data_IF_231216053609
#
_entry.id   IF_231216053609
#
_cell.length_a   1.000
_cell.length_b   1.000
_cell.length_c   1.000
_cell.angle_alpha   90.00
_cell.angle_beta   90.00
_cell.angle_gamma   90.00
#
_symmetry.space_group_name_H-M   'P 1'
#
loop_
_entity.id
_entity.type
_entity.pdbx_description
1 polymer ?
#
# COMPACT_ATOMS: atom_id res chain seq x y z
N UNK A 1 1.90 16.13 2.42
CA UNK A 1 0.72 16.39 2.01
C UNK A 1 -0.32 16.19 2.52
N UNK A 2 -1.04 16.87 3.46
CA UNK A 2 -2.21 16.60 4.29
C UNK A 2 -3.52 16.13 3.73
N UNK A 3 -3.35 14.58 3.24
CA UNK A 3 -5.11 14.26 2.56
C UNK A 3 -5.98 14.23 4.01
N UNK A 4 -7.07 15.20 3.63
CA UNK A 4 -8.10 14.80 4.30
C UNK A 4 -8.66 13.65 4.16
N UNK A 5 -9.75 13.41 4.97
CA UNK A 5 -9.81 11.47 5.01
C UNK A 5 -11.00 11.42 4.45
N UNK A 6 -11.50 13.27 3.95
CA UNK A 6 -12.58 13.37 2.85
C UNK A 6 -12.15 12.77 1.24
N UNK A 7 -10.93 13.32 1.04
CA UNK A 7 -10.38 13.20 -0.19
C UNK A 7 -10.25 11.65 -0.58
N UNK A 8 -9.93 10.96 0.76
CA UNK A 8 -9.03 9.43 0.33
C UNK A 8 -10.67 8.48 0.50
N UNK A 9 -11.77 8.87 1.14
CA UNK A 9 -13.15 8.56 0.74
C UNK A 9 -13.57 8.67 -1.00
N UNK A 10 -13.25 9.51 -0.98
CA UNK A 10 -14.02 10.05 -2.42
C UNK A 10 -12.95 8.80 -3.57
N UNK A 11 -11.71 8.73 -3.23
CA UNK A 11 -10.39 8.00 -3.89
C UNK A 11 -11.18 6.44 -3.86
N UNK A 12 -11.28 5.98 -2.62
CA UNK A 12 -11.92 5.02 -2.53
C UNK A 12 -13.01 4.28 -2.68
N UNK A 13 -14.17 5.28 -3.02
CA UNK A 13 -15.48 4.70 -3.93
C UNK A 13 -15.24 4.88 -5.43
N UNK A 14 -14.41 5.68 -5.71
CA UNK A 14 -13.94 5.74 -6.91
C UNK A 14 -13.07 4.20 -7.67
N UNK A 15 -12.48 3.52 -6.71
CA UNK A 15 -11.95 2.31 -6.95
C UNK A 15 -12.60 1.02 -6.91
N UNK A 16 -12.78 -0.01 -7.78
CA UNK A 16 -13.61 -0.92 -8.27
C UNK A 16 -14.07 -1.78 -6.77
N UNK A 17 -15.06 -2.44 -6.24
CA UNK A 17 -15.60 -3.10 -5.20
C UNK A 17 -14.85 -4.10 -5.02
N UNK A 18 -13.81 -4.93 -5.58
CA UNK A 18 -12.92 -5.94 -5.55
C UNK A 18 -11.52 -4.99 -4.74
N UNK A 19 -11.73 -4.26 -4.96
CA UNK A 19 -10.31 -3.14 -4.40
C UNK A 19 -10.78 -2.87 -3.02
N UNK A 20 -11.57 -2.17 -3.28
CA UNK A 20 -12.61 -1.83 -1.84
C UNK A 20 -12.44 -2.57 -1.19
N UNK A 21 -12.95 -4.28 -0.97
CA UNK A 21 -13.12 -5.17 -0.16
C UNK A 21 -12.01 -5.91 -0.19
N UNK A 22 -10.56 -5.61 -0.55
CA UNK A 22 -9.21 -6.52 -0.18
C UNK A 22 -8.78 -5.06 0.60
N UNK A 23 -9.36 -3.57 0.91
CA UNK A 23 -8.53 -2.63 1.69
C UNK A 23 -9.27 -2.93 2.79
N UNK A 24 -10.56 -3.51 2.91
CA UNK A 24 -11.21 -3.32 4.14
C UNK A 24 -11.21 -4.57 4.84
N UNK A 25 -10.72 -5.13 4.39
CA UNK A 25 -10.23 -6.81 4.45
C UNK A 25 -9.59 -7.24 5.86
N UNK A 26 -10.27 -7.75 6.85
CA UNK A 26 -9.18 -7.63 8.02
C UNK A 26 -8.08 -7.95 8.32
N UNK A 27 -7.89 -9.13 6.97
CA UNK A 27 -5.93 -9.73 6.90
C UNK A 27 -5.19 -8.30 6.20
N UNK A 28 -5.71 -7.44 5.39
CA UNK A 28 -4.95 -6.25 4.65
C UNK A 28 -3.97 -5.53 5.35
N UNK A 29 -4.04 -5.11 6.45
CA UNK A 29 -3.19 -4.65 7.88
C UNK A 29 -2.14 -5.31 8.14
N UNK A 30 -2.81 -6.47 9.06
CA UNK A 30 -1.90 -7.86 9.14
C UNK A 30 -1.22 -8.48 8.19
N UNK A 31 -1.17 -8.08 6.92
CA UNK A 31 -0.81 -8.64 5.89
C UNK A 31 0.45 -7.76 5.71
N UNK A 32 0.68 -6.91 5.83
CA UNK A 32 1.80 -5.39 5.97
C UNK A 32 2.13 -5.92 6.87
N UNK A 33 1.64 -5.51 7.70
CA UNK A 33 2.55 -5.92 9.12
C UNK A 33 3.48 -7.25 9.82
N UNK A 34 2.81 -8.57 8.59
CA UNK A 34 3.68 -9.54 8.62
C UNK A 34 5.18 -9.34 7.61
N UNK A 35 4.63 -8.74 6.51
CA UNK A 35 5.85 -8.58 5.68
C UNK A 35 6.84 -7.48 5.77
N UNK A 36 6.37 -6.31 6.66
CA UNK A 36 7.62 -5.52 7.32
C UNK A 36 8.40 -6.37 8.16
N UNK A 37 7.38 -6.99 9.09
CA UNK A 37 8.05 -7.53 10.33
C UNK A 37 9.02 -8.77 9.63
N UNK A 38 8.75 -9.57 8.71
CA UNK A 38 9.47 -10.80 7.94
C UNK A 38 11.30 -9.76 7.68
N UNK A 39 11.03 -8.13 7.60
CA UNK A 39 11.94 -7.66 6.54
C UNK A 39 12.57 -7.02 8.21
N UNK A 40 12.68 -7.20 9.40
CA UNK A 40 12.70 -6.40 10.48
C UNK A 40 12.17 -4.85 10.35
N UNK A 41 11.53 -4.68 10.16
CA UNK A 41 10.68 -3.06 10.15
C UNK A 41 9.95 -3.27 11.64
N UNK A 42 9.62 -2.21 12.40
CA UNK A 42 8.88 -2.26 13.39
C UNK A 42 7.57 -1.80 13.39
N UNK A 43 6.45 -2.23 14.26
CA UNK A 43 5.57 -2.00 14.09
C UNK A 43 4.41 -0.96 13.88
N UNK A 44 5.08 0.37 14.27
CA UNK A 44 4.80 1.70 13.96
C UNK A 44 5.29 1.55 12.54
N UNK A 45 6.46 1.90 11.83
CA UNK A 45 7.09 1.54 10.78
C UNK A 45 5.79 0.98 9.79
N UNK A 46 5.44 -0.25 9.59
CA UNK A 46 4.34 -0.98 9.22
C UNK A 46 3.32 -0.15 8.84
N UNK A 47 3.06 0.51 10.17
CA UNK A 47 1.92 1.62 9.71
C UNK A 47 1.40 2.82 8.38
N UNK A 48 3.00 3.49 8.68
CA UNK A 48 3.34 4.35 7.59
C UNK A 48 3.30 3.56 6.20
N UNK A 49 3.76 2.32 6.18
CA UNK A 49 3.78 1.52 5.29
C UNK A 49 2.34 1.31 4.43
N UNK A 50 1.46 1.06 5.43
CA UNK A 50 -0.05 0.76 5.18
C UNK A 50 -1.01 2.08 4.50
N UNK A 51 -0.43 3.01 5.08
CA UNK A 51 -1.08 4.60 4.81
C UNK A 51 -0.45 4.67 3.30
N UNK A 52 0.85 4.41 3.04
CA UNK A 52 1.42 4.51 1.41
C UNK A 52 0.68 3.30 0.45
N UNK A 53 0.95 2.15 0.85
CA UNK A 53 0.46 1.25 -0.12
C UNK A 53 -1.34 1.61 -0.24
N UNK A 54 -2.23 2.21 0.76
CA UNK A 54 -3.77 2.66 0.45
C UNK A 54 -3.70 3.62 -0.36
N UNK A 55 -2.77 4.51 -0.10
CA UNK A 55 -2.45 5.58 -0.69
C UNK A 55 -2.25 5.31 -2.52
N UNK A 56 -1.50 4.64 -2.52
CA UNK A 56 -1.34 3.84 -4.20
C UNK A 56 -2.26 3.21 -4.76
N UNK A 57 -3.24 2.51 -3.73
CA UNK A 57 -3.90 1.77 -4.10
C UNK A 57 -5.40 2.56 -4.41
N UNK A 58 -5.83 2.98 -4.16
CA UNK A 58 -7.06 4.77 -4.35
C UNK A 58 -6.26 5.52 -5.45
N UNK A 59 -5.10 5.35 -5.85
CA UNK A 59 -4.95 6.32 -6.75
C UNK A 59 -4.04 7.45 -6.46
N UNK A 60 -3.85 7.92 -4.84
CA UNK A 60 -3.33 9.40 -4.47
C UNK A 60 -1.85 9.39 -4.91
N UNK A 61 -1.25 7.75 -5.02
CA UNK A 61 0.31 8.26 -4.76
C UNK A 61 0.53 6.93 -5.52
N UNK A 62 2.07 7.14 -6.73
CA UNK A 62 2.20 6.38 -7.89
C UNK A 62 3.10 5.41 -7.64
N UNK A 63 2.71 4.19 -7.89
CA UNK A 63 3.85 2.61 -7.04
C UNK A 63 5.18 3.16 -7.40
N UNK A 64 5.70 3.87 -8.37
CA UNK A 64 7.12 4.53 -8.50
C UNK A 64 7.68 5.26 -8.06
N UNK A 65 6.97 6.23 -7.43
CA UNK A 65 7.39 6.80 -5.82
C UNK A 65 7.13 6.28 -4.65
N UNK A 66 6.36 5.20 -4.71
CA UNK A 66 6.53 3.90 -3.21
C UNK A 66 7.88 3.91 -2.75
N UNK A 67 8.89 3.47 -3.42
CA UNK A 67 10.34 3.17 -2.57
C UNK A 67 10.93 4.19 -1.94
N UNK A 68 10.59 5.35 -3.15
CA UNK A 68 10.98 7.10 -2.11
C UNK A 68 10.35 7.03 -1.02
N UNK A 69 8.89 6.76 -0.95
CA UNK A 69 8.00 7.42 0.08
C UNK A 69 8.55 6.56 1.54
N UNK A 70 8.53 5.80 1.11
CA UNK A 70 8.94 4.35 1.96
C UNK A 70 10.73 4.75 2.48
N UNK A 71 11.54 4.99 2.03
CA UNK A 71 12.85 5.77 2.62
C UNK A 71 12.58 6.65 3.09
N UNK A 72 11.60 7.60 2.70
CA UNK A 72 11.24 8.85 3.14
C UNK A 72 10.57 9.21 4.55
N UNK A 73 9.68 8.50 4.47
CA UNK A 73 8.72 8.17 5.90
C UNK A 73 9.34 7.04 7.04
N UNK A 74 10.17 6.44 6.28
CA UNK A 74 10.63 5.04 7.45
C UNK A 74 12.22 5.62 7.85
N UNK A 75 12.65 5.60 6.68
CA UNK A 75 14.23 5.66 7.02
C UNK A 75 15.01 4.58 7.26
N UNK A 76 14.61 3.74 5.88
CA UNK A 76 15.42 2.30 5.87
C UNK A 76 16.17 2.57 4.79
N UNK A 77 17.45 1.66 4.37
CA UNK A 77 18.43 1.79 3.63
C UNK A 77 17.22 1.36 2.26
N UNK A 78 17.71 1.47 1.21
CA UNK A 78 17.41 1.23 -0.20
C UNK A 78 16.87 -0.14 -0.65
N UNK A 79 17.73 -1.29 -0.19
CA UNK A 79 17.45 -2.47 -0.69
C UNK A 79 16.22 -2.99 0.15
N UNK A 80 16.24 -2.53 1.33
CA UNK A 80 14.70 -2.61 2.22
C UNK A 80 13.79 -2.29 2.05
N UNK A 81 13.59 -0.99 1.37
CA UNK A 81 12.65 -0.22 0.90
C UNK A 81 12.34 -1.29 -0.81
N UNK A 82 13.12 -1.51 -1.47
CA UNK A 82 12.95 -2.23 -2.50
C UNK A 82 12.49 -3.25 -2.42
N UNK A 83 12.88 -3.77 -1.30
CA UNK A 83 12.63 -5.82 -1.13
C UNK A 83 10.86 -5.48 -0.07
N UNK A 84 10.57 -4.27 0.43
CA UNK A 84 9.23 -4.00 0.39
C UNK A 84 8.22 -3.77 -0.34
N UNK A 85 8.81 -2.94 -0.89
CA UNK A 85 7.78 -2.44 -2.57
C UNK A 85 7.75 -3.85 -3.52
N UNK A 86 8.94 -4.56 -3.97
CA UNK A 86 8.44 -6.08 -4.67
C UNK A 86 7.45 -6.80 -3.75
N UNK A 87 7.55 -6.94 -2.32
CA UNK A 87 6.80 -7.68 -1.44
C UNK A 87 5.24 -7.18 -1.69
N UNK A 88 5.19 -5.96 -1.69
CA UNK A 88 3.46 -5.30 -2.23
C UNK A 88 3.35 -5.13 -2.92
N UNK A 89 4.11 -5.21 -3.69
CA UNK A 89 3.93 -5.13 -5.46
C UNK A 89 3.20 -6.36 -5.94
N UNK A 90 4.14 -7.60 -5.84
CA UNK A 90 3.66 -9.21 -5.89
C UNK A 90 2.03 -9.16 -4.78
N UNK A 91 2.03 -9.32 -3.09
CA UNK A 91 0.87 -9.74 -3.07
C UNK A 91 -0.04 -8.72 -2.96
N UNK A 92 -0.13 -7.31 -3.12
CA UNK A 92 -1.00 -6.42 -3.39
C UNK A 92 -1.68 -5.86 -5.03
N UNK A 93 -0.62 -5.27 -5.66
CA UNK A 93 -0.48 -4.47 -6.46
C UNK A 93 -1.09 -5.14 -7.52
N UNK A 94 -0.32 -6.71 -7.95
CA UNK A 94 -0.21 -7.88 -8.82
C UNK A 94 -2.16 -8.23 -8.85
N UNK A 95 -2.76 -7.99 -7.56
CA UNK A 95 -4.27 -8.72 -7.34
C UNK A 95 -4.74 -7.72 -7.76
N UNK A 96 -4.89 -6.64 -7.40
CA UNK A 96 -5.62 -5.04 -7.90
C UNK A 96 -5.46 -4.81 -9.44
N UNK A 97 -4.30 -5.11 -10.15
CA UNK A 97 -4.00 -5.37 -11.69
C UNK A 97 -5.51 -6.11 -12.08
N UNK A 98 -5.06 -7.28 -11.45
CA UNK A 98 -5.46 -8.44 -11.93
C UNK A 98 -7.33 -7.96 -12.26
N UNK A 99 -7.51 -7.64 -11.17
CA UNK A 99 -8.90 -7.30 -10.26
C UNK A 99 -9.73 -6.23 -11.46
N UNK A 100 -8.40 -5.34 -11.41
CA UNK A 100 -9.03 -3.65 -12.66
C UNK A 100 -9.29 -4.53 -14.25
N UNK A 101 -7.69 -5.90 -14.72
CA UNK A 101 -8.56 -6.28 -15.85
C UNK A 101 -9.61 -6.36 -16.15
N UNK A 102 -10.51 -7.45 -15.15
CA UNK A 102 -11.66 -8.29 -15.36
C UNK A 102 -12.67 -7.38 -15.63
N UNK A 103 -12.46 -6.17 -15.51
CA UNK A 103 -13.66 -5.07 -15.95
C UNK A 103 -13.68 -4.86 -17.27
N UNK A 104 -12.84 -4.67 -18.16
CA UNK A 104 -12.78 -4.58 -19.43
C UNK A 104 -13.07 -6.05 -20.32
#
# INVERSE_FOLDING_TARGET
MEYTKENLIEKFNAVPKNIQGLIVDESFGPAITFLCKGLGVDAVKALDVEDEVLHVLVGISHPKDFIRNIQAKIGVDEEKARAIAEKVNDEIFQLVKESLKVVH
#
